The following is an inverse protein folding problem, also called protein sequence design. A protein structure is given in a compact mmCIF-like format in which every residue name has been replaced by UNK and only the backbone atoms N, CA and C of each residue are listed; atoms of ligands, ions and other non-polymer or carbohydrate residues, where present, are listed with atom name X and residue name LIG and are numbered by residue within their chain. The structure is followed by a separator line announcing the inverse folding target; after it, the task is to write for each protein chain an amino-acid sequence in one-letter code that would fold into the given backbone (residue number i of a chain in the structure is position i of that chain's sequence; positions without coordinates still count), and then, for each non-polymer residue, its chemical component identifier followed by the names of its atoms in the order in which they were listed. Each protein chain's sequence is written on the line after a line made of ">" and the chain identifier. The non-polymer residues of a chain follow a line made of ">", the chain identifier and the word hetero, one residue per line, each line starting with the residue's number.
data_IF_023930825801
#
_entry.id   IF_023930825801
#
_cell.length_a   1.000
_cell.length_b   1.000
_cell.length_c   1.000
_cell.angle_alpha   90.00
_cell.angle_beta   90.00
_cell.angle_gamma   90.00
#
_symmetry.space_group_name_H-M   'P 1'
#
loop_
_entity.id
_entity.type
_entity.pdbx_description
1 polymer ?
#
# COMPACT_ATOMS: atom_id res chain seq x y z
N UNK A 1 4.47 -3.29 7.61
CA UNK A 1 2.73 -3.60 7.05
C UNK A 1 2.38 -4.65 6.91
N UNK A 2 3.37 -5.30 5.25
CA UNK A 2 2.23 -6.12 4.69
C UNK A 2 1.98 -8.03 5.27
N UNK A 3 2.59 -7.76 6.76
CA UNK A 3 1.51 -8.81 7.42
C UNK A 3 0.74 -8.66 8.35
N UNK A 4 0.11 -7.57 8.28
CA UNK A 4 -0.73 -7.34 8.52
C UNK A 4 -2.06 -7.74 9.13
N UNK A 5 -2.78 -8.53 9.47
CA UNK A 5 -4.00 -9.81 9.04
C UNK A 5 -5.65 -9.13 9.15
N UNK A 6 -6.18 -9.45 8.16
CA UNK A 6 -7.18 -9.45 8.32
C UNK A 6 -7.82 -10.50 8.34
N UNK A 7 -8.95 -10.80 9.04
CA UNK A 7 -9.68 -12.25 9.62
C UNK A 7 -10.56 -13.56 7.63
N UNK A 8 -9.13 -12.97 6.81
CA UNK A 8 -9.77 -13.79 5.61
C UNK A 8 -8.71 -15.26 4.98
N UNK A 9 -9.72 -15.82 4.47
CA UNK A 9 -8.44 -16.69 3.40
C UNK A 9 -8.01 -16.70 2.44
N UNK A 10 -7.05 -15.74 2.71
CA UNK A 10 -6.00 -16.09 1.93
C UNK A 10 -4.89 -17.10 1.36
N UNK A 11 -4.11 -17.19 0.37
CA UNK A 11 -2.77 -18.04 0.40
C UNK A 11 -1.92 -17.76 1.52
N UNK A 12 -1.37 -19.07 1.73
CA UNK A 12 -0.69 -18.99 2.62
C UNK A 12 0.72 -17.94 2.69
N UNK A 13 0.85 -16.85 3.57
CA UNK A 13 1.72 -15.53 3.36
C UNK A 13 3.34 -16.72 3.93
N UNK A 14 4.39 -16.19 3.36
CA UNK A 14 5.40 -16.66 3.52
C UNK A 14 6.06 -16.29 5.24
N UNK A 15 5.18 -15.23 5.84
CA UNK A 15 5.25 -15.48 7.72
C UNK A 15 4.88 -16.72 8.12
N UNK A 16 4.18 -17.42 7.32
CA UNK A 16 3.53 -18.57 7.62
C UNK A 16 2.21 -19.05 8.10
N UNK A 17 1.56 -17.52 7.72
CA UNK A 17 -0.13 -17.22 8.12
C UNK A 17 -0.41 -16.69 7.24
N UNK A 18 -2.00 -16.37 7.32
CA UNK A 18 -3.10 -16.21 6.38
C UNK A 18 -3.46 -14.99 6.84
N UNK A 19 -4.25 -14.03 5.78
CA UNK A 19 -5.08 -12.71 6.21
C UNK A 19 -4.33 -11.83 5.88
N UNK A 20 -2.99 -12.26 5.45
CA UNK A 20 -1.45 -11.19 5.54
C UNK A 20 -2.05 -9.89 4.19
N UNK A 21 -2.16 -8.77 4.53
CA UNK A 21 -2.20 -7.75 3.37
C UNK A 21 -1.69 -7.70 1.98
N UNK A 22 -0.22 -7.91 2.02
CA UNK A 22 0.42 -8.62 1.30
C UNK A 22 -0.25 -9.31 0.23
N UNK A 23 -1.01 -10.54 0.84
CA UNK A 23 -1.45 -11.46 -0.12
C UNK A 23 -3.16 -11.42 -0.34
N UNK A 24 -3.46 -10.21 0.55
CA UNK A 24 -4.82 -10.19 0.27
C UNK A 24 -4.56 -9.19 -0.88
N UNK A 25 -3.38 -8.16 -1.17
CA UNK A 25 -3.27 -7.38 -2.54
C UNK A 25 -2.51 -8.25 -3.70
N UNK A 26 -2.58 -9.43 -3.87
CA UNK A 26 -2.04 -9.88 -4.57
C UNK A 26 -2.38 -11.44 -5.96
N UNK A 27 -1.80 -11.19 -7.20
CA UNK A 27 -2.51 -12.49 -8.24
C UNK A 27 -2.86 -13.76 -7.38
N UNK A 28 -2.36 -13.92 -6.64
CA UNK A 28 -2.66 -15.43 -5.72
C UNK A 28 -3.55 -15.46 -5.29
N UNK A 29 -4.19 -14.19 -4.81
CA UNK A 29 -5.74 -13.89 -4.29
C UNK A 29 -6.64 -13.99 -5.32
N UNK A 30 -6.11 -13.08 -6.37
CA UNK A 30 -7.18 -12.69 -7.08
C UNK A 30 -7.83 -13.70 -7.89
N UNK A 31 -6.82 -14.73 -8.35
CA UNK A 31 -6.94 -16.40 -8.46
C UNK A 31 -8.04 -17.28 -7.84
N UNK A 32 -7.61 -17.34 -6.64
CA UNK A 32 -8.83 -17.68 -5.56
C UNK A 32 -10.29 -17.21 -6.23
N UNK A 33 -10.49 -15.83 -6.46
CA UNK A 33 -11.42 -15.38 -6.83
C UNK A 33 -12.14 -15.59 -8.31
N UNK A 34 -11.54 -16.28 -8.92
CA UNK A 34 -11.98 -17.02 -10.19
C UNK A 34 -11.13 -15.80 -11.16
N UNK A 35 -10.56 -15.05 -10.92
CA UNK A 35 -9.73 -14.17 -11.98
C UNK A 35 -8.31 -14.47 -11.88
N UNK A 36 -8.22 -15.25 -13.79
CA UNK A 36 -7.12 -15.89 -14.09
C UNK A 36 -5.95 -14.56 -14.40
N UNK A 37 -6.12 -12.97 -14.68
CA UNK A 37 -5.30 -12.14 -14.68
C UNK A 37 -4.07 -11.82 -14.06
N UNK A 38 -2.72 -11.40 -13.69
CA UNK A 38 -1.95 -10.54 -13.20
C UNK A 38 -2.94 -9.43 -12.30
N UNK A 39 -2.57 -9.13 -11.70
CA UNK A 39 -3.58 -8.48 -10.43
C UNK A 39 -3.04 -7.01 -11.43
N UNK A 40 -2.06 -6.88 -11.37
CA UNK A 40 -2.06 -5.30 -12.06
C UNK A 40 -2.82 -5.19 -14.06
N UNK A 41 -2.98 -6.23 -14.17
CA UNK A 41 -3.76 -6.22 -15.45
C UNK A 41 -4.94 -6.17 -15.35
N UNK A 42 -5.59 -6.58 -14.06
CA UNK A 42 -6.69 -6.74 -13.68
C UNK A 42 -6.78 -5.52 -13.47
N UNK A 43 -6.46 -4.92 -12.95
CA UNK A 43 -6.43 -3.38 -12.14
C UNK A 43 -6.76 -2.34 -13.56
N UNK A 44 -5.54 -2.71 -14.16
CA UNK A 44 -5.87 -2.18 -15.50
C UNK A 44 -7.28 -2.24 -16.61
N UNK A 45 -6.99 -3.39 -16.88
CA UNK A 45 -8.48 -3.85 -17.74
C UNK A 45 -9.80 -3.29 -17.25
N UNK A 46 -10.11 -3.91 -15.32
CA UNK A 46 -11.28 -3.52 -15.10
C UNK A 46 -11.09 -3.17 -13.64
N UNK A 47 -10.67 -1.97 -13.24
CA UNK A 47 -10.62 -0.74 -12.05
C UNK A 47 -12.05 -1.16 -11.28
N UNK A 48 -13.04 -1.64 -11.91
CA UNK A 48 -14.33 -1.16 -11.15
C UNK A 48 -14.41 -2.68 -10.77
N UNK A 49 -14.44 -3.68 -11.31
CA UNK A 49 -14.52 -4.86 -11.20
C UNK A 49 -14.96 -5.08 -10.01
N UNK A 50 -15.94 -6.07 -9.28
CA UNK A 50 -16.52 -6.64 -8.09
C UNK A 50 -15.03 -7.03 -7.27
N UNK A 51 -14.35 -7.87 -8.26
CA UNK A 51 -13.01 -8.65 -7.57
C UNK A 51 -12.38 -7.27 -7.27
N UNK A 52 -11.91 -6.65 -8.12
CA UNK A 52 -11.05 -5.50 -7.80
C UNK A 52 -11.31 -5.01 -6.72
N UNK A 53 -12.39 -4.37 -6.61
CA UNK A 53 -13.15 -3.42 -5.62
C UNK A 53 -12.80 -3.91 -4.60
N UNK A 54 -13.44 -5.43 -4.01
CA UNK A 54 -13.29 -6.52 -2.81
C UNK A 54 -11.69 -5.99 -2.55
N UNK A 55 -10.83 -6.19 -3.25
CA UNK A 55 -9.22 -6.19 -2.88
C UNK A 55 -8.83 -4.85 -2.67
N UNK A 56 -9.42 -4.27 -3.29
CA UNK A 56 -9.04 -2.42 -2.57
C UNK A 56 -9.53 -1.98 -1.86
N UNK A 57 -11.14 -2.38 -1.22
CA UNK A 57 -11.53 -1.78 0.23
C UNK A 57 -10.70 -3.02 0.88
N UNK A 58 -10.11 -4.25 0.98
CA UNK A 58 -9.53 -4.65 1.92
C UNK A 58 -8.04 -4.12 2.24
N UNK A 59 -7.33 -3.34 1.30
CA UNK A 59 -6.44 -2.80 0.86
C UNK A 59 -6.41 -1.47 1.66
N UNK A 60 -7.46 -0.85 1.05
CA UNK A 60 -7.36 0.51 1.69
C UNK A 60 -7.94 0.58 3.31
N UNK A 61 -8.40 -0.53 4.02
CA UNK A 61 -8.89 -0.73 5.29
C UNK A 61 -7.65 -0.82 6.05
N UNK A 62 -7.12 -1.55 5.53
CA UNK A 62 -5.75 -2.37 6.22
C UNK A 62 -4.40 -0.92 6.24
N UNK A 63 -4.43 -0.17 5.10
CA UNK A 63 -3.49 0.98 5.00
C UNK A 63 -4.26 2.21 6.04
N UNK A 64 -5.41 2.40 6.28
CA UNK A 64 -6.40 3.36 6.97
C UNK A 64 -6.23 3.32 8.19
N UNK A 65 -6.08 1.92 9.06
CA UNK A 65 -5.42 1.64 10.23
C UNK A 65 -4.64 1.77 10.64
N UNK A 66 -3.36 1.48 9.31
CA UNK A 66 -2.22 2.04 10.21
C UNK A 66 -1.53 3.39 10.00
N UNK A 67 -2.37 3.86 9.42
CA UNK A 67 -2.54 5.63 9.09
C UNK A 67 -2.97 6.30 10.42
N UNK A 68 -4.16 5.57 11.06
CA UNK A 68 -4.96 5.69 12.32
C UNK A 68 -3.96 5.79 13.37
N UNK A 69 -3.26 4.50 13.50
CA UNK A 69 -2.29 4.30 14.87
C UNK A 69 -1.25 5.16 14.88
N UNK A 70 -0.52 4.79 13.30
CA UNK A 70 1.32 5.72 13.48
C UNK A 70 0.74 7.28 14.00
N UNK A 71 -0.26 8.11 13.27
CA UNK A 71 -0.64 9.49 13.43
C UNK A 71 0.29 10.04 12.68
N UNK A 72 0.87 9.28 11.49
CA UNK A 72 1.82 10.67 10.62
C UNK A 72 1.42 11.83 10.08
N UNK A 73 2.35 12.61 10.04
CA UNK A 73 2.13 13.83 9.10
C UNK A 73 1.80 13.59 7.72
N UNK A 74 3.02 13.06 6.96
CA UNK A 74 2.79 12.51 5.69
C UNK A 74 2.59 11.24 5.36
N UNK A 75 1.93 10.52 4.35
CA UNK A 75 1.76 9.46 3.41
C UNK A 75 1.82 9.24 1.76
N UNK A 76 2.97 8.68 1.79
CA UNK A 76 3.46 8.52 0.33
C UNK A 76 3.25 7.31 -0.03
N UNK A 77 2.40 7.11 -1.09
CA UNK A 77 1.91 6.04 -1.64
C UNK A 77 2.87 5.68 -3.13
N UNK A 78 3.68 4.58 -3.06
CA UNK A 78 4.59 4.34 -3.68
C UNK A 78 4.21 3.33 -4.48
N UNK A 79 4.61 3.22 -6.13
CA UNK A 79 3.96 1.84 -6.48
C UNK A 79 5.03 1.91 -7.93
N UNK A 80 4.89 1.25 -8.64
CA UNK A 80 5.74 0.57 -9.73
C UNK A 80 5.03 0.09 -10.72
N UNK A 81 3.81 -0.31 -10.45
CA UNK A 81 2.74 -0.57 -11.37
C UNK A 81 2.31 0.27 -12.71
N UNK A 82 2.70 0.39 -13.88
CA UNK A 82 2.34 1.56 -14.94
C UNK A 82 0.91 1.93 -15.29
N UNK A 83 0.59 2.89 -15.56
CA UNK A 83 -0.57 3.91 -16.04
C UNK A 83 -1.55 3.38 -14.74
N UNK A 84 -1.35 3.84 -13.80
CA UNK A 84 -1.83 3.33 -12.51
C UNK A 84 -2.79 4.69 -11.68
N UNK A 85 -2.52 5.87 -12.54
CA UNK A 85 -2.60 7.25 -11.66
C UNK A 85 -3.79 7.46 -10.98
N UNK A 86 -4.57 6.87 -11.67
CA UNK A 86 -6.04 7.10 -11.35
C UNK A 86 -6.60 6.38 -10.40
N UNK A 87 -6.20 5.16 -10.69
CA UNK A 87 -6.21 4.30 -9.56
C UNK A 87 -5.78 4.50 -7.88
N UNK A 88 -4.77 4.96 -8.28
CA UNK A 88 -3.74 5.29 -7.10
C UNK A 88 -4.65 6.69 -6.25
N UNK A 89 -5.52 7.71 -7.13
CA UNK A 89 -5.78 8.49 -6.45
C UNK A 89 -7.12 8.36 -5.91
N UNK A 90 -7.64 7.01 -6.23
CA UNK A 90 -8.90 6.43 -5.63
C UNK A 90 -8.44 6.23 -4.58
N UNK A 91 -7.36 5.02 -4.16
CA UNK A 91 -6.81 4.34 -3.40
C UNK A 91 -6.89 5.79 -1.98
N UNK A 92 -6.31 6.87 -2.41
CA UNK A 92 -5.99 7.94 -1.51
C UNK A 92 -6.82 8.89 -1.38
N UNK A 93 -8.18 8.93 -1.61
CA UNK A 93 -9.60 8.68 -1.23
C UNK A 93 -10.46 7.73 -0.29
N UNK A 94 -10.10 7.02 -0.81
CA UNK A 94 -10.70 6.14 0.10
C UNK A 94 -10.00 5.84 1.01
N UNK A 95 -8.70 5.96 1.65
CA UNK A 95 -7.76 5.75 2.71
C UNK A 95 -8.15 7.03 3.66
N UNK A 96 -8.47 8.00 2.94
CA UNK A 96 -8.81 9.15 3.12
C UNK A 96 -10.56 9.30 4.01
N UNK A 97 -10.92 8.47 3.54
CA UNK A 97 -13.03 8.31 4.03
C UNK A 97 -12.89 7.30 5.27
N UNK A 98 -11.89 6.85 5.45
CA UNK A 98 -11.75 5.72 6.43
C UNK A 98 -10.87 6.41 8.15
N UNK A 99 -10.58 7.56 7.73
CA UNK A 99 -9.00 7.99 8.86
C UNK A 99 -10.29 8.63 9.69
N UNK A 100 -9.70 8.81 11.08
CA UNK A 100 -10.56 9.55 11.73
C UNK A 100 -10.54 11.31 11.80
N UNK A 101 -11.42 11.84 12.02
CA UNK A 101 -11.91 12.86 10.92
C UNK A 101 -11.28 13.93 11.57
N UNK A 102 -10.67 13.76 12.46
CA UNK A 102 -9.17 15.19 13.13
C UNK A 102 -7.72 15.11 12.05
N UNK A 103 -7.57 13.37 11.89
CA UNK A 103 -6.48 13.24 11.07
C UNK A 103 -6.66 12.91 9.47
N UNK A 104 -7.75 12.85 9.07
CA UNK A 104 -7.93 12.99 7.60
C UNK A 104 -7.78 14.83 7.29
N UNK A 105 -7.98 15.56 8.19
CA UNK A 105 -8.06 16.79 8.17
C UNK A 105 -6.35 17.64 7.96
N UNK A 106 -5.58 16.49 8.76
CA UNK A 106 -3.93 17.26 8.67
C UNK A 106 -3.04 16.69 8.04
N UNK A 107 -3.37 15.13 7.52
CA UNK A 107 -2.51 14.48 6.86
C UNK A 107 -2.58 15.01 5.68
N UNK A 108 -0.80 14.78 5.09
CA UNK A 108 -0.57 15.35 3.82
C UNK A 108 -0.78 13.75 2.93
N UNK A 109 -1.18 13.75 2.19
CA UNK A 109 -0.89 12.37 0.99
C UNK A 109 -0.50 12.65 -0.25
N UNK A 110 0.77 11.92 -0.26
CA UNK A 110 1.38 12.32 -1.76
C UNK A 110 1.35 10.74 -2.44
N UNK A 111 1.24 10.81 -3.84
CA UNK A 111 1.80 9.94 -4.69
C UNK A 111 2.79 10.10 -5.21
N UNK A 112 3.48 9.25 -5.01
CA UNK A 112 5.23 8.60 -5.89
C UNK A 112 5.17 7.85 -6.78
N UNK A 113 4.89 8.44 -8.17
CA UNK A 113 5.30 7.39 -9.34
C UNK A 113 7.13 7.24 -9.24
N UNK A 114 8.39 6.17 -9.36
CA UNK A 114 8.96 6.76 -9.11
C UNK A 114 9.93 6.86 -10.37
N UNK A 115 10.69 8.37 -10.59
CA UNK A 115 11.64 7.95 -11.98
C UNK A 115 12.64 7.59 -11.96
N UNK A 116 13.11 6.26 -11.84
CA UNK A 116 14.07 6.02 -12.39
C UNK A 116 15.75 6.08 -11.25
N UNK A 117 15.22 6.57 -9.96
CA UNK A 117 16.13 7.09 -9.05
C UNK A 117 17.21 5.83 -8.52
N UNK A 118 17.50 5.05 -8.85
CA UNK A 118 18.13 4.14 -8.08
C UNK A 118 18.86 3.27 -6.50
N UNK A 119 18.91 3.06 -6.31
CA UNK A 119 18.92 2.19 -4.51
C UNK A 119 20.16 2.97 -4.17
N UNK A 120 20.89 3.09 -4.95
CA UNK A 120 22.36 4.30 -4.25
C UNK A 120 21.85 5.70 -3.92
N UNK A 121 21.37 6.23 -4.19
CA UNK A 121 20.12 7.59 -3.27
C UNK A 121 19.87 7.50 -1.93
N UNK A 122 19.39 5.76 -2.18
CA UNK A 122 18.92 5.84 -0.35
C UNK A 122 19.99 5.21 0.30
N UNK A 123 20.99 4.53 -0.17
CA UNK A 123 21.71 4.15 0.24
C UNK A 123 22.97 5.58 0.97
N UNK A 124 23.15 6.50 0.10
CA UNK A 124 23.91 7.57 0.12
C UNK A 124 23.19 8.45 1.14
N UNK A 125 21.39 8.67 1.54
CA UNK A 125 20.77 9.28 2.54
C UNK A 125 21.17 8.70 3.82
N UNK A 126 21.27 7.24 3.64
CA UNK A 126 21.65 6.38 5.18
C UNK A 126 22.96 6.98 5.68
N UNK A 127 23.73 6.83 4.87
CA UNK A 127 24.92 7.13 4.96
C UNK A 127 25.47 8.66 5.38
N UNK A 128 24.88 9.26 4.94
CA UNK A 128 24.69 10.97 5.30
C UNK A 128 24.19 10.89 6.77
N UNK A 129 22.60 9.90 7.05
CA UNK A 129 21.91 9.89 8.49
C UNK A 129 23.08 9.37 9.54
N UNK A 130 23.42 8.41 9.36
CA UNK A 130 24.76 8.12 10.15
C UNK A 130 25.91 9.34 10.31
N UNK A 131 26.25 9.93 9.71
CA UNK A 131 27.15 11.00 9.51
C UNK A 131 26.63 12.10 10.65
N UNK A 132 25.73 12.60 10.58
CA UNK A 132 24.72 13.71 10.76
C UNK A 132 23.66 13.63 12.21
N UNK A 133 23.49 12.19 11.89
CA UNK A 133 22.20 11.85 13.24
C UNK A 133 22.69 11.13 14.17
N UNK A 134 24.09 10.36 14.21
CA UNK A 134 24.42 9.49 15.41
C UNK A 134 25.68 10.34 15.95
N UNK A 135 25.54 11.24 16.80
CA UNK A 135 26.87 12.32 17.29
C UNK A 135 26.68 10.76 18.46
N UNK A 136 27.64 10.12 19.11
CA UNK A 136 27.74 9.83 20.83
C UNK A 136 26.94 11.11 21.15
N UNK A 137 26.11 10.82 22.43
CA UNK A 137 26.39 12.01 23.41
C UNK A 137 26.99 11.10 24.60
#
# INVERSE_FOLDING_TARGET
>A
MGHTRLPLDTPRCYCGQTGCLERIFSTAYLKQLGENNKLSKAIADAPTSPKIRQITDYLTMGLANAVNFCRPSHVTIMTDLPDMDDYIDVLVEQIRDQLLREFANRIQMHKWTEPNAQPAASGAALALAQIYWCRPG
#
